data_IF_946423481133
#
_entry.id   IF_946423481133
#
_cell.length_a   1.000
_cell.length_b   1.000
_cell.length_c   1.000
_cell.angle_alpha   90.00
_cell.angle_beta   90.00
_cell.angle_gamma   90.00
#
_symmetry.space_group_name_H-M   'P 1'
#
loop_
_entity.id
_entity.type
_entity.pdbx_description
1 polymer ?
#
# COMPACT_ATOMS: atom_id res chain seq x y z
N UNK A 1 22.21 58.39 -45.92
CA UNK A 1 23.68 57.87 -45.44
C UNK A 1 24.11 56.76 -44.75
N UNK A 2 24.38 55.68 -45.16
CA UNK A 2 25.95 54.85 -45.04
C UNK A 2 26.53 54.69 -43.77
N UNK A 3 26.81 53.69 -43.57
CA UNK A 3 27.58 53.08 -43.43
C UNK A 3 27.49 51.53 -42.23
N UNK A 4 27.00 50.48 -42.75
CA UNK A 4 28.01 49.52 -42.95
C UNK A 4 29.05 49.21 -41.87
N UNK A 5 29.22 47.59 -41.44
CA UNK A 5 29.65 47.63 -40.37
C UNK A 5 30.38 45.85 -39.76
N UNK A 6 30.53 44.99 -40.52
CA UNK A 6 30.80 43.72 -39.84
C UNK A 6 31.86 43.37 -38.92
N UNK A 7 30.70 42.59 -38.07
CA UNK A 7 31.45 41.57 -37.20
C UNK A 7 30.53 40.71 -37.12
N UNK A 8 30.85 39.56 -37.80
CA UNK A 8 30.48 38.39 -37.28
C UNK A 8 31.34 36.63 -37.57
N UNK A 9 31.97 35.99 -37.00
CA UNK A 9 32.42 34.80 -37.26
C UNK A 9 33.54 34.25 -36.49
N UNK A 10 32.94 34.02 -34.64
CA UNK A 10 34.06 33.67 -33.97
C UNK A 10 33.51 33.15 -32.33
N UNK A 11 32.26 33.00 -32.36
CA UNK A 11 31.65 32.39 -31.43
C UNK A 11 31.05 31.27 -31.83
N UNK A 12 31.11 30.02 -32.48
CA UNK A 12 30.51 28.93 -32.71
C UNK A 12 31.63 28.15 -32.60
N UNK A 13 32.55 28.02 -32.46
CA UNK A 13 33.86 26.99 -31.98
C UNK A 13 34.10 26.80 -30.12
N UNK A 14 33.37 27.63 -29.78
CA UNK A 14 33.77 27.60 -28.18
C UNK A 14 32.49 26.57 -27.11
N UNK A 15 31.12 26.22 -28.31
CA UNK A 15 30.43 25.51 -27.34
C UNK A 15 30.29 24.39 -27.58
N UNK A 16 30.65 23.36 -28.75
CA UNK A 16 31.39 22.11 -28.70
C UNK A 16 32.32 21.72 -27.92
N UNK A 17 32.83 22.31 -27.81
CA UNK A 17 34.33 21.95 -26.93
C UNK A 17 33.58 21.36 -24.82
N UNK A 18 32.64 22.42 -24.65
CA UNK A 18 32.42 22.22 -23.12
C UNK A 18 31.12 21.20 -23.34
N UNK A 19 30.26 20.37 -24.02
CA UNK A 19 29.45 19.59 -24.18
C UNK A 19 30.15 18.29 -24.07
N UNK A 20 31.07 17.96 -24.86
CA UNK A 20 31.79 16.52 -24.82
C UNK A 20 32.39 16.44 -23.14
N UNK A 21 33.22 17.26 -23.01
CA UNK A 21 33.60 17.46 -21.59
C UNK A 21 32.42 16.94 -20.26
N UNK A 22 31.21 17.53 -20.43
CA UNK A 22 30.34 17.35 -19.69
C UNK A 22 30.03 15.99 -19.82
N UNK A 23 29.42 15.52 -20.70
CA UNK A 23 28.98 13.84 -21.31
C UNK A 23 30.17 13.01 -20.71
N UNK A 24 30.85 12.71 -20.89
CA UNK A 24 32.26 12.49 -20.43
C UNK A 24 32.47 11.95 -18.62
N UNK A 25 31.94 13.17 -17.98
CA UNK A 25 31.50 13.41 -16.51
C UNK A 25 30.99 12.75 -16.25
N UNK A 26 29.58 13.25 -17.05
CA UNK A 26 28.06 11.92 -16.49
C UNK A 26 28.53 10.28 -16.66
N UNK A 27 29.46 9.90 -18.00
CA UNK A 27 29.18 8.63 -17.94
C UNK A 27 30.09 7.88 -16.79
N UNK A 28 30.86 8.33 -16.06
CA UNK A 28 31.77 8.10 -15.23
C UNK A 28 31.09 8.17 -14.32
N UNK A 29 30.39 9.46 -13.93
CA UNK A 29 29.63 9.12 -12.45
C UNK A 29 28.96 8.34 -12.29
N UNK A 30 28.08 7.94 -13.10
CA UNK A 30 26.77 6.81 -13.46
C UNK A 30 27.50 5.43 -13.60
N UNK A 31 28.61 5.47 -14.60
CA UNK A 31 29.42 3.95 -13.90
C UNK A 31 30.00 3.98 -12.62
N UNK A 32 30.43 4.85 -11.80
CA UNK A 32 30.89 4.59 -10.02
C UNK A 32 30.18 4.31 -9.56
N UNK A 33 28.29 5.18 -9.80
CA UNK A 33 27.33 5.15 -8.67
C UNK A 33 26.60 3.70 -9.11
N UNK A 34 26.76 2.95 -10.27
CA UNK A 34 26.30 1.96 -10.70
C UNK A 34 27.18 0.70 -9.97
N UNK A 35 28.66 0.88 -10.09
CA UNK A 35 29.43 -0.40 -9.60
C UNK A 35 29.89 -0.01 -7.82
N UNK A 36 29.03 1.15 -6.87
CA UNK A 36 29.47 1.11 -5.64
C UNK A 36 27.97 0.59 -5.00
N UNK A 37 26.96 0.69 -6.30
CA UNK A 37 26.10 0.11 -5.23
C UNK A 37 25.82 -1.35 -5.47
N UNK A 38 26.48 -2.07 -6.35
CA UNK A 38 26.50 -3.46 -6.30
C UNK A 38 27.59 -3.66 -5.74
N UNK A 39 28.23 -3.32 -5.54
CA UNK A 39 29.74 -3.95 -4.27
C UNK A 39 29.22 -3.71 -2.72
N UNK A 40 28.10 -3.18 -2.75
CA UNK A 40 28.31 -2.90 -1.24
C UNK A 40 26.70 -3.20 -0.74
N UNK A 41 25.82 -4.31 -1.58
CA UNK A 41 24.61 -5.00 -1.45
C UNK A 41 25.14 -6.52 -1.65
N UNK A 42 26.40 -6.77 -1.63
CA UNK A 42 27.19 -8.54 -1.71
C UNK A 42 27.31 -8.80 -0.13
N UNK A 43 27.52 -8.12 0.44
CA UNK A 43 27.75 -8.59 2.09
C UNK A 43 26.70 -8.33 3.18
N UNK A 44 25.35 -7.88 2.87
CA UNK A 44 24.48 -7.90 3.59
C UNK A 44 23.70 -8.97 3.41
N UNK A 45 23.33 -9.99 4.23
CA UNK A 45 22.70 -11.46 4.59
C UNK A 45 21.07 -10.56 4.38
N UNK A 46 20.49 -11.02 3.89
CA UNK A 46 19.19 -10.53 3.26
C UNK A 46 18.07 -10.98 4.53
N UNK A 47 17.42 -9.75 4.54
CA UNK A 47 16.12 -10.28 5.50
C UNK A 47 15.36 -11.46 5.11
N UNK A 48 14.79 -11.48 3.89
CA UNK A 48 14.08 -12.78 3.26
C UNK A 48 15.18 -13.88 2.85
N UNK A 49 15.46 -15.24 3.03
CA UNK A 49 15.61 -16.12 2.44
C UNK A 49 15.37 -16.45 1.37
N UNK A 50 15.85 -17.25 0.00
CA UNK A 50 15.15 -17.07 -0.87
C UNK A 50 14.34 -18.50 -1.14
N UNK A 51 14.25 -19.12 -0.25
CA UNK A 51 12.48 -20.08 -0.23
C UNK A 51 11.42 -19.45 0.90
N UNK A 52 11.38 -17.96 1.05
CA UNK A 52 10.61 -17.15 1.96
C UNK A 52 9.54 -17.22 0.60
N UNK A 53 8.50 -16.88 1.51
CA UNK A 53 7.11 -15.98 0.36
C UNK A 53 7.52 -14.90 -0.39
N UNK A 54 7.64 -14.20 -1.41
CA UNK A 54 7.35 -12.80 -1.97
C UNK A 54 6.90 -11.63 -1.05
N UNK A 55 7.34 -10.77 -0.45
CA UNK A 55 6.65 -9.62 0.34
C UNK A 55 4.75 -9.25 -0.52
N UNK A 56 4.46 -9.65 -1.14
CA UNK A 56 3.41 -9.36 -1.45
C UNK A 56 2.82 -10.58 -2.89
N UNK A 57 1.44 -11.21 -2.95
CA UNK A 57 0.76 -12.12 -3.90
C UNK A 57 -0.14 -11.22 -4.50
N UNK A 58 -0.13 -11.85 -5.77
CA UNK A 58 -0.93 -10.80 -6.61
C UNK A 58 -2.28 -11.80 -7.01
N UNK A 59 -3.46 -11.43 -6.52
CA UNK A 59 -4.58 -12.24 -7.43
C UNK A 59 -5.28 -11.66 -8.56
N UNK A 60 -5.94 -12.77 -9.35
CA UNK A 60 -6.61 -12.12 -10.85
C UNK A 60 -5.13 -11.46 -11.62
N UNK A 61 -5.63 -12.16 -12.76
CA UNK A 61 -4.80 -11.79 -13.98
C UNK A 61 -5.07 -10.00 -14.56
N UNK A 62 -3.92 -9.14 -15.12
CA UNK A 62 -4.52 -8.23 -15.43
C UNK A 62 -5.44 -8.24 -16.94
N UNK A 63 -6.58 -7.26 -16.59
CA UNK A 63 -7.99 -6.81 -17.15
C UNK A 63 -8.62 -5.40 -16.91
N UNK A 64 -9.83 -5.56 -17.32
CA UNK A 64 -10.19 -4.15 -17.71
C UNK A 64 -11.07 -3.41 -16.74
N UNK A 65 -11.10 -4.48 -15.51
CA UNK A 65 -12.07 -4.43 -14.72
C UNK A 65 -11.51 -3.12 -13.67
N UNK A 66 -12.35 -1.84 -13.19
CA UNK A 66 -12.03 -0.46 -12.94
C UNK A 66 -11.27 -1.23 -11.69
N UNK A 67 -11.41 -2.30 -10.48
CA UNK A 67 -11.25 -2.29 -9.34
C UNK A 67 -9.78 -2.66 -9.18
N UNK A 68 -8.39 -2.05 -8.39
CA UNK A 68 -7.36 -2.57 -8.10
C UNK A 68 -7.73 -2.66 -6.44
N UNK A 69 -8.00 -3.63 -5.97
CA UNK A 69 -7.72 -4.11 -4.58
C UNK A 69 -6.70 -4.43 -3.70
N UNK A 70 -6.48 -3.83 -3.17
CA UNK A 70 -5.22 -3.86 -2.14
C UNK A 70 -5.30 -4.20 -0.74
N UNK A 71 -4.90 -5.03 0.30
CA UNK A 71 -4.97 -5.39 1.55
C UNK A 71 -3.72 -5.16 2.05
N UNK A 72 -3.36 -3.90 2.85
CA UNK A 72 -1.60 -4.32 3.13
C UNK A 72 -1.60 -4.63 4.84
N UNK A 73 -2.55 -4.95 5.52
CA UNK A 73 -2.60 -6.12 6.74
C UNK A 73 -2.94 -7.71 6.27
N UNK A 74 -2.62 -7.92 5.09
CA UNK A 74 -3.56 -9.22 4.97
C UNK A 74 -2.81 -10.36 5.18
N UNK A 75 -1.53 -10.54 6.08
CA UNK A 75 -0.90 -11.49 6.64
C UNK A 75 0.01 -11.14 7.72
N UNK A 76 -0.04 -12.84 8.31
CA UNK A 76 0.78 -12.33 9.89
C UNK A 76 2.09 -12.99 9.97
N UNK A 77 2.94 -13.23 8.54
CA UNK A 77 4.00 -13.93 9.09
C UNK A 77 4.91 -12.60 9.23
N UNK A 78 6.31 -13.39 9.82
CA UNK A 78 7.49 -13.01 9.88
C UNK A 78 8.79 -13.59 9.54
N UNK A 79 9.49 -12.68 8.87
CA UNK A 79 10.65 -13.45 8.38
C UNK A 79 11.06 -14.36 9.10
N UNK A 80 11.95 -15.34 9.04
CA UNK A 80 12.93 -16.70 9.91
C UNK A 80 13.74 -16.00 10.53
N UNK A 81 14.96 -14.85 10.44
CA UNK A 81 15.48 -14.21 10.57
C UNK A 81 15.26 -13.39 11.64
N UNK A 82 13.88 -12.51 12.21
CA UNK A 82 13.77 -11.95 12.77
C UNK A 82 12.95 -13.00 14.32
N UNK A 83 12.62 -14.30 13.51
CA UNK A 83 11.84 -15.25 14.78
C UNK A 83 11.06 -14.78 14.98
N UNK A 84 10.15 -15.09 16.30
CA UNK A 84 8.95 -14.13 16.63
C UNK A 84 8.80 -12.43 17.09
N UNK A 85 9.56 -12.16 16.80
CA UNK A 85 10.07 -10.78 16.84
C UNK A 85 9.82 -10.25 18.60
N UNK A 86 10.30 -11.55 19.57
CA UNK A 86 9.91 -11.53 20.79
C UNK A 86 8.23 -11.59 21.35
N UNK A 87 7.18 -12.03 20.37
CA UNK A 87 5.83 -12.21 21.07
C UNK A 87 5.31 -13.07 20.67
N UNK A 88 4.80 -13.47 21.60
CA UNK A 88 3.69 -15.10 21.60
C UNK A 88 3.12 -15.42 20.22
N UNK A 89 2.80 -16.51 20.24
CA UNK A 89 2.05 -16.96 19.22
C UNK A 89 0.90 -16.63 19.27
N UNK A 90 0.04 -16.12 20.69
CA UNK A 90 -1.09 -15.81 20.85
C UNK A 90 -1.56 -14.72 20.49
N UNK A 91 -0.42 -13.61 20.52
CA UNK A 91 -0.62 -12.31 20.48
C UNK A 91 -0.91 -12.08 19.09
N UNK A 92 0.62 -12.72 18.27
CA UNK A 92 0.60 -12.71 16.96
C UNK A 92 -0.72 -13.21 15.97
N UNK A 93 -1.36 -13.83 16.33
CA UNK A 93 -2.75 -13.91 15.91
C UNK A 93 -3.89 -13.01 16.08
N UNK A 94 -3.41 -12.06 17.19
CA UNK A 94 -4.03 -11.09 16.72
C UNK A 94 -4.44 -9.84 15.95
N UNK A 95 -5.32 -9.21 16.16
CA UNK A 95 -4.76 -7.63 14.95
C UNK A 95 -4.25 -7.01 15.54
N UNK A 96 -3.19 -6.75 16.39
CA UNK A 96 -2.04 -6.25 16.09
C UNK A 96 -1.64 -6.59 15.26
N UNK A 97 -1.17 -7.69 14.91
CA UNK A 97 0.10 -8.26 14.05
C UNK A 97 -0.92 -8.40 12.53
N UNK A 98 -2.09 -8.50 11.98
CA UNK A 98 -2.74 -8.64 10.56
C UNK A 98 -4.20 -8.02 10.90
N UNK A 99 -5.22 -8.25 10.11
CA UNK A 99 -6.46 -7.62 9.99
C UNK A 99 -7.50 -8.92 9.87
N UNK A 100 -7.58 -9.25 10.67
CA UNK A 100 -8.43 -10.90 11.02
C UNK A 100 -9.49 -10.93 9.67
N UNK A 101 -9.03 -12.10 9.13
CA UNK A 101 -10.23 -11.81 7.82
C UNK A 101 -10.46 -10.98 6.74
N UNK A 102 -9.48 -9.79 6.51
CA UNK A 102 -10.06 -8.73 5.52
C UNK A 102 -8.88 -9.63 4.45
N UNK A 103 -7.89 -10.31 4.32
CA UNK A 103 -7.67 -11.33 3.13
C UNK A 103 -8.44 -11.97 2.41
N UNK A 104 -9.37 -12.83 3.78
CA UNK A 104 -10.64 -13.50 3.06
C UNK A 104 -11.42 -12.89 2.32
N UNK A 105 -12.09 -11.90 2.49
CA UNK A 105 -12.76 -11.30 1.96
C UNK A 105 -12.61 -10.97 0.42
N UNK A 106 -10.94 -10.49 0.90
CA UNK A 106 -10.12 -9.61 -0.46
C UNK A 106 -10.83 -10.75 -1.41
N UNK A 107 -9.61 -12.08 -1.35
CA UNK A 107 -9.52 -13.30 -2.34
C UNK A 107 -11.08 -13.43 -2.65
N UNK A 108 -12.23 -13.51 -2.18
CA UNK A 108 -13.56 -14.00 -2.70
C UNK A 108 -14.28 -12.32 -3.51
N UNK A 109 -13.82 -11.16 -3.24
CA UNK A 109 -13.89 -10.20 -3.98
C UNK A 109 -13.54 -10.47 -5.63
N UNK A 110 -12.24 -11.07 -5.69
CA UNK A 110 -11.87 -10.88 -7.28
C UNK A 110 -12.71 -11.60 -7.86
N UNK A 111 -13.11 -12.50 -8.11
CA UNK A 111 -13.91 -13.11 -9.12
C UNK A 111 -15.34 -12.07 -9.47
N UNK A 112 -16.14 -11.96 -8.19
CA UNK A 112 -17.18 -11.37 -8.96
C UNK A 112 -17.32 -9.74 -9.04
N UNK A 113 -15.84 -8.85 -8.85
CA UNK A 113 -15.61 -7.37 -9.70
C UNK A 113 -15.04 -8.07 -10.65
N UNK A 114 -14.08 -9.50 -10.81
CA UNK A 114 -13.07 -9.25 -12.14
C UNK A 114 -11.40 -8.52 -11.99
N UNK A 115 -11.59 -8.56 -10.43
CA UNK A 115 -10.70 -7.18 -9.98
C UNK A 115 -9.21 -7.76 -10.18
N UNK A 116 -8.13 -7.52 -9.94
CA UNK A 116 -6.72 -7.83 -9.60
C UNK A 116 -6.52 -7.21 -7.76
N UNK A 117 -6.11 -7.92 -7.27
CA UNK A 117 -5.57 -7.89 -5.87
C UNK A 117 -4.27 -8.21 -5.37
N UNK A 118 -4.01 -6.99 -4.37
CA UNK A 118 -2.48 -7.27 -4.24
C UNK A 118 -1.92 -7.04 -2.39
N UNK A 119 -2.17 -8.13 -1.86
CA UNK A 119 -2.09 -8.74 -0.50
C UNK A 119 -0.72 -8.98 0.01
N UNK A 120 -0.78 -8.28 1.51
CA UNK A 120 0.71 -7.73 1.90
C UNK A 120 0.81 -9.32 2.47
N UNK A 121 1.79 -9.86 2.59
CA UNK A 121 2.35 -11.65 2.56
C UNK A 121 2.47 -11.04 4.78
N UNK A 122 3.28 -10.38 5.06
CA UNK A 122 4.29 -10.18 6.37
C UNK A 122 3.06 -8.94 7.02
N UNK A 123 3.17 -9.80 8.13
CA UNK A 123 2.87 -8.98 9.92
C UNK A 123 3.44 -7.26 9.52
N UNK A 124 2.34 -6.40 10.07
CA UNK A 124 2.18 -5.36 9.85
C UNK A 124 3.50 -4.90 11.59
N UNK A 125 3.22 -6.02 12.29
CA UNK A 125 4.58 -5.78 13.18
C UNK A 125 5.93 -6.06 12.95
N UNK A 126 6.47 -6.64 11.71
CA UNK A 126 7.75 -6.29 11.02
C UNK A 126 7.83 -5.01 10.64
N UNK A 127 7.03 -4.78 9.37
CA UNK A 127 6.78 -2.87 9.19
C UNK A 127 5.10 -2.94 8.88
N UNK A 128 4.80 -1.72 9.31
CA UNK A 128 3.09 -1.50 8.38
C UNK A 128 3.36 -0.78 7.11
N UNK A 129 2.74 -1.50 6.25
CA UNK A 129 2.77 -0.79 4.65
C UNK A 129 1.85 0.04 4.71
N UNK A 130 0.90 0.43 5.55
CA UNK A 130 0.05 1.23 5.69
C UNK A 130 0.90 2.72 6.72
N UNK A 131 1.81 2.59 6.66
CA UNK A 131 2.25 3.85 7.09
C UNK A 131 3.65 4.16 6.59
N UNK A 132 4.24 5.57 6.55
CA UNK A 132 5.26 6.00 6.01
C UNK A 132 6.49 5.61 6.90
N UNK A 133 7.63 4.87 5.45
CA UNK A 133 8.93 4.24 6.18
C UNK A 133 9.29 5.14 7.17
N UNK A 134 9.05 6.35 7.00
CA UNK A 134 10.64 7.23 7.57
C UNK A 134 9.67 7.30 9.26
N UNK A 135 8.38 7.17 9.33
CA UNK A 135 7.92 7.54 10.76
C UNK A 135 8.34 6.48 11.61
N UNK A 136 8.02 6.93 13.04
CA UNK A 136 8.81 5.74 13.76
C UNK A 136 7.69 4.76 14.17
N UNK A 137 6.71 4.74 14.27
CA UNK A 137 5.33 3.69 14.53
C UNK A 137 5.33 2.83 12.71
N UNK A 138 5.70 2.97 12.08
CA UNK A 138 6.13 2.46 10.75
C UNK A 138 6.55 0.74 11.00
N UNK A 139 7.54 1.10 12.08
CA UNK A 139 8.13 -0.16 13.02
C UNK A 139 7.94 -0.13 14.57
N UNK A 140 6.46 -0.31 14.75
CA UNK A 140 6.15 -0.39 15.75
C UNK A 140 6.80 -0.95 17.18
N UNK A 141 6.97 -0.47 18.30
CA UNK A 141 7.66 -1.47 19.31
C UNK A 141 6.72 -1.98 20.70
N UNK A 142 5.47 -1.38 20.24
CA UNK A 142 4.48 -1.62 21.04
C UNK A 142 3.29 -1.58 20.30
N UNK A 143 2.40 -2.41 20.53
CA UNK A 143 1.02 -2.49 19.88
C UNK A 143 -0.10 -2.72 21.35
N UNK A 144 -1.14 -1.77 21.66
CA UNK A 144 -1.84 -2.02 22.62
C UNK A 144 -1.05 -2.02 23.73
N UNK A 145 -1.11 -3.35 24.47
CA UNK A 145 -0.31 -3.39 25.69
C UNK A 145 0.67 -4.80 25.42
N UNK A 146 1.12 -4.86 23.72
CA UNK A 146 1.75 -6.15 23.80
C UNK A 146 3.32 -4.96 23.10
N UNK A 147 4.29 -5.21 24.37
CA UNK A 147 5.56 -4.99 23.86
C UNK A 147 6.15 -5.88 22.69
N UNK A 148 6.98 -5.39 21.95
CA UNK A 148 7.31 -6.13 20.39
C UNK A 148 8.91 -5.50 20.50
N UNK A 149 10.03 -6.81 21.64
CA UNK A 149 11.45 -6.75 21.48
C UNK A 149 11.87 -6.71 20.44
N UNK A 150 11.41 -7.57 19.24
CA UNK A 150 12.60 -7.71 17.74
C UNK A 150 12.24 -5.96 17.39
N UNK A 151 11.22 -5.02 17.69
CA UNK A 151 12.12 -3.96 17.40
C UNK A 151 12.61 -3.00 17.99
N UNK A 152 13.07 -3.37 19.15
CA UNK A 152 13.56 -2.14 20.14
C UNK A 152 14.84 -2.15 19.76
N UNK A 153 15.66 -0.81 19.48
CA UNK A 153 16.78 -0.30 19.18
C UNK A 153 17.11 -0.88 17.56
N UNK A 154 16.79 -0.57 17.01
CA UNK A 154 16.79 -1.10 15.41
C UNK A 154 18.02 -0.55 14.92
N UNK A 155 18.72 -0.83 14.19
CA UNK A 155 19.87 -0.24 13.65
C UNK A 155 19.01 0.20 12.29
N UNK A 156 19.73 1.51 11.67
CA UNK A 156 19.32 1.92 10.70
C UNK A 156 19.40 1.20 9.06
N UNK A 157 20.34 0.22 9.69
CA UNK A 157 20.60 -1.05 8.50
C UNK A 157 19.32 -2.09 8.76
N UNK A 158 18.69 -2.65 9.50
CA UNK A 158 17.48 -3.37 10.37
C UNK A 158 16.60 -2.62 9.59
N UNK A 159 16.19 -1.17 9.90
CA UNK A 159 15.06 -0.80 9.31
C UNK A 159 15.27 -1.15 7.86
N UNK A 160 15.94 -0.61 7.07
CA UNK A 160 16.72 -0.30 5.36
C UNK A 160 16.01 -1.60 5.30
N UNK A 161 16.61 -2.46 5.43
CA UNK A 161 16.64 -4.17 5.04
C UNK A 161 14.41 -4.61 4.99
N UNK A 162 14.13 -3.90 6.05
CA UNK A 162 12.51 -4.10 6.36
C UNK A 162 11.80 -3.48 5.39
N UNK A 163 12.09 -1.93 5.00
CA UNK A 163 11.90 -1.34 3.70
C UNK A 163 12.09 -1.90 2.27
N UNK A 164 12.84 -2.25 1.93
CA UNK A 164 13.99 -3.00 0.39
C UNK A 164 13.14 -4.09 0.60
N UNK A 165 12.91 -4.94 1.31
CA UNK A 165 12.70 -6.54 1.32
C UNK A 165 10.96 -6.19 1.77
N UNK A 166 10.29 -5.75 2.04
CA UNK A 166 9.12 -5.94 2.09
C UNK A 166 8.40 -4.59 1.92
N UNK A 167 8.68 -3.32 2.85
CA UNK A 167 7.61 -2.57 2.33
C UNK A 167 7.44 -2.13 0.77
N UNK A 168 8.39 -1.76 -0.17
CA UNK A 168 9.36 -1.29 -1.00
C UNK A 168 8.85 -2.74 -2.09
N UNK A 169 8.85 -3.62 -1.83
CA UNK A 169 8.57 -4.70 -3.29
C UNK A 169 6.55 -4.60 -3.16
N UNK A 170 5.80 -4.14 -2.47
CA UNK A 170 4.47 -4.46 -1.63
C UNK A 170 4.12 -3.03 -2.72
N UNK A 171 4.75 -1.72 -2.24
CA UNK A 171 4.20 -0.30 -3.03
C UNK A 171 4.36 -0.18 -4.15
N UNK A 172 5.81 -0.97 -4.94
CA UNK A 172 6.74 -1.11 -6.60
C UNK A 172 5.34 -1.91 -6.91
N UNK A 173 4.59 -2.94 -6.66
CA UNK A 173 3.75 -4.09 -7.11
C UNK A 173 2.44 -2.88 -7.43
N UNK A 174 1.80 -2.60 -6.50
CA UNK A 174 0.90 -1.21 -6.45
C UNK A 174 0.83 -0.48 -7.51
N UNK A 175 1.79 0.12 -7.60
CA UNK A 175 2.47 1.20 -8.52
C UNK A 175 2.39 0.54 -9.91
N UNK A 176 3.00 -0.51 -10.71
CA UNK A 176 3.09 -1.13 -11.61
C UNK A 176 1.86 -1.40 -12.05
N UNK A 177 0.71 -2.20 -11.29
CA UNK A 177 0.17 -1.96 -11.88
C UNK A 177 -1.31 -0.82 -12.07
N UNK A 178 -1.22 0.74 -11.27
CA UNK A 178 -1.85 1.66 -11.33
C UNK A 178 -1.03 1.90 -12.91
N UNK A 179 0.18 2.09 -12.98
CA UNK A 179 1.15 2.46 -14.39
C UNK A 179 0.93 1.36 -15.47
N UNK A 180 0.03 0.70 -15.51
CA UNK A 180 -0.34 -0.37 -16.40
C UNK A 180 -1.42 -0.30 -17.04
N UNK A 181 -2.21 0.27 -15.84
CA UNK A 181 -3.79 0.87 -16.00
C UNK A 181 -3.95 2.02 -16.81
N UNK A 182 -3.59 2.93 -16.21
CA UNK A 182 -2.94 4.41 -16.84
C UNK A 182 -2.55 4.59 -18.07
N UNK A 183 -1.44 3.73 -18.35
CA UNK A 183 -1.00 3.32 -20.04
C UNK A 183 -1.95 2.87 -20.87
N UNK A 184 -2.89 2.24 -20.46
CA UNK A 184 -4.16 0.71 -21.07
C UNK A 184 -4.96 2.00 -20.79
N UNK A 185 -5.58 3.19 -20.48
CA UNK A 185 -6.54 4.06 -20.67
C UNK A 185 -7.52 3.06 -19.47
N UNK A 186 -7.60 2.47 -18.90
CA UNK A 186 -8.77 1.80 -17.79
C UNK A 186 -8.79 2.63 -16.56
N UNK A 187 -10.54 2.70 -17.05
CA UNK A 187 -10.83 3.39 -15.70
C UNK A 187 -10.23 2.83 -14.54
N UNK A 188 -10.15 3.49 -13.02
CA UNK A 188 -9.35 2.66 -12.01
C UNK A 188 -10.03 3.71 -11.16
N UNK A 189 -10.65 2.78 -9.86
CA UNK A 189 -10.64 2.94 -8.57
C UNK A 189 -9.68 1.43 -7.67
N UNK A 190 -9.40 2.32 -6.80
CA UNK A 190 -8.44 2.00 -5.64
C UNK A 190 -8.75 1.50 -4.36
N UNK A 191 -9.10 0.21 -4.12
CA UNK A 191 -9.98 -0.22 -2.82
C UNK A 191 -8.80 -0.48 -2.26
N UNK A 192 -8.69 -0.29 -1.16
CA UNK A 192 -8.01 -0.70 0.21
C UNK A 192 -8.88 -1.16 1.51
N UNK A 193 -8.68 -2.74 1.60
CA UNK A 193 -9.76 -3.54 2.62
C UNK A 193 -8.55 -3.90 3.93
N UNK A 194 -9.62 -3.46 4.96
CA UNK A 194 -9.27 -3.62 6.39
C UNK A 194 -10.17 -4.30 7.39
N UNK A 195 -9.88 -4.22 8.41
CA UNK A 195 -10.48 -5.11 9.57
C UNK A 195 -9.95 -4.47 10.97
N UNK A 196 -11.39 -4.07 11.90
CA UNK A 196 -10.83 -3.85 13.02
C UNK A 196 -11.52 -4.38 13.91
N UNK A 197 -11.04 -4.64 15.45
CA UNK A 197 -11.36 -5.19 16.96
C UNK A 197 -12.50 -4.32 17.24
N UNK A 198 -13.64 -5.32 17.81
CA UNK A 198 -14.71 -4.97 18.30
C UNK A 198 -14.54 -4.22 19.18
N UNK A 199 -13.29 -4.29 20.34
CA UNK A 199 -13.27 -3.51 20.73
C UNK A 199 -11.84 -3.40 20.92
N UNK A 200 -11.46 -1.83 21.18
CA UNK A 200 -10.38 -1.37 21.34
C UNK A 200 -10.35 -0.63 22.64
N UNK A 201 -8.72 -1.01 23.51
CA UNK A 201 -8.63 -0.91 24.84
C UNK A 201 -10.25 -0.85 26.23
N UNK A 202 -10.67 -1.56 25.75
CA UNK A 202 -12.14 -1.32 26.87
C UNK A 202 -13.28 -0.62 26.02
N UNK A 203 -13.30 0.11 25.05
CA UNK A 203 -13.85 0.34 24.25
C UNK A 203 -14.74 -0.17 23.10
N UNK A 204 -16.20 -0.32 23.32
CA UNK A 204 -16.77 -1.04 22.41
C UNK A 204 -16.96 -0.03 21.02
N UNK A 205 -16.65 -1.10 19.84
CA UNK A 205 -16.98 -0.19 18.80
C UNK A 205 -18.53 -0.70 18.07
N UNK A 206 -19.43 0.13 18.00
CA UNK A 206 -20.38 -0.26 17.22
C UNK A 206 -20.69 -0.63 15.73
N UNK A 207 -19.88 -0.19 14.95
CA UNK A 207 -19.87 0.03 13.28
C UNK A 207 -19.53 -1.47 13.18
N UNK A 208 -20.27 -2.23 12.06
CA UNK A 208 -19.88 -3.15 11.45
C UNK A 208 -19.20 -3.34 10.70
N UNK A 209 -18.75 -1.80 9.84
CA UNK A 209 -18.53 -1.76 8.77
C UNK A 209 -18.03 0.15 8.47
N UNK A 210 -16.83 0.57 8.19
CA UNK A 210 -16.47 2.00 8.32
C UNK A 210 -15.72 2.11 6.60
N UNK A 211 -16.42 3.38 5.73
CA UNK A 211 -15.85 3.96 4.88
C UNK A 211 -15.30 4.80 5.16
N UNK A 212 -13.64 4.81 5.28
CA UNK A 212 -12.81 5.83 5.21
C UNK A 212 -12.25 6.53 4.06
N UNK A 213 -11.74 7.43 4.12
CA UNK A 213 -11.96 8.50 3.09
C UNK A 213 -11.11 10.08 3.60
N UNK A 214 -9.94 10.39 2.86
CA UNK A 214 -9.73 12.33 3.17
C UNK A 214 -10.22 12.85 1.86
N UNK A 215 -9.64 13.34 1.31
CA UNK A 215 -10.07 14.43 0.08
C UNK A 215 -11.26 13.88 -0.98
N UNK A 216 -11.31 13.01 -1.72
CA UNK A 216 -12.45 12.36 -1.86
C UNK A 216 -13.31 11.27 -1.42
N UNK A 217 -14.31 11.47 -1.27
CA UNK A 217 -15.18 11.26 -0.55
C UNK A 217 -16.40 10.29 -1.43
N UNK A 218 -16.38 10.52 -3.02
CA UNK A 218 -17.98 9.84 -3.94
C UNK A 218 -17.91 8.42 -3.70
N UNK A 219 -16.71 7.75 -3.41
CA UNK A 219 -16.95 6.38 -2.80
C UNK A 219 -17.30 6.16 -2.18
N UNK A 220 -16.66 6.24 -0.91
CA UNK A 220 -17.27 6.38 0.71
C UNK A 220 -18.79 6.54 0.22
N UNK A 221 -19.18 7.73 0.15
CA UNK A 221 -20.68 8.19 0.49
C UNK A 221 -21.48 7.83 -0.52
N UNK A 222 -21.36 6.86 -1.79
CA UNK A 222 -22.26 6.22 -2.80
C UNK A 222 -22.32 4.86 -1.86
N UNK A 223 -21.07 4.19 -1.27
CA UNK A 223 -21.28 3.00 -0.71
C UNK A 223 -22.06 3.06 0.94
N UNK A 224 -21.70 4.05 1.65
CA UNK A 224 -22.33 4.72 2.86
C UNK A 224 -24.05 4.56 2.61
N UNK A 225 -24.32 5.44 1.56
CA UNK A 225 -25.85 5.22 1.13
C UNK A 225 -26.49 3.67 0.63
N UNK A 226 -25.63 3.17 -0.25
CA UNK A 226 -25.75 1.78 -0.75
C UNK A 226 -25.95 0.70 0.87
N UNK A 227 -25.29 0.77 1.86
CA UNK A 227 -25.01 -0.31 2.85
C UNK A 227 -26.01 0.10 3.96
N UNK A 228 -26.68 1.71 3.65
CA UNK A 228 -27.71 2.39 4.98
C UNK A 228 -28.92 1.86 4.26
N UNK A 229 -29.16 1.81 3.19
CA UNK A 229 -30.46 1.28 2.87
C UNK A 229 -30.72 -0.36 2.21
N UNK A 230 -29.69 -1.13 2.75
CA UNK A 230 -29.83 -2.58 2.94
C UNK A 230 -30.61 -2.85 4.54
N UNK A 231 -30.29 -1.83 5.63
CA UNK A 231 -30.90 -1.93 6.97
C UNK A 231 -30.09 -2.67 8.02
N UNK A 232 -30.38 -3.02 9.24
CA UNK A 232 -29.96 -3.73 10.26
C UNK A 232 -28.03 -3.51 10.26
N UNK A 233 -27.42 -2.36 9.44
CA UNK A 233 -25.91 -2.13 9.83
C UNK A 233 -25.93 -1.14 10.35
N UNK A 234 -24.96 -0.73 11.01
CA UNK A 234 -24.06 0.39 11.92
C UNK A 234 -22.95 0.71 10.86
N UNK A 235 -23.03 1.89 9.98
CA UNK A 235 -22.20 2.10 9.19
C UNK A 235 -21.68 3.40 9.13
N UNK A 236 -19.92 3.23 9.47
CA UNK A 236 -19.14 4.31 9.96
C UNK A 236 -18.81 5.05 9.24
N UNK A 237 -18.93 6.53 9.47
CA UNK A 237 -18.24 7.56 8.45
C UNK A 237 -17.01 8.31 9.17
N UNK A 238 -15.88 7.98 8.48
CA UNK A 238 -14.74 7.89 8.74
C UNK A 238 -14.43 7.25 10.40
N UNK A 239 -15.41 6.32 10.62
CA UNK A 239 -14.99 5.22 11.70
C UNK A 239 -14.99 3.95 11.64
N UNK A 240 -13.92 2.97 12.48
CA UNK A 240 -13.33 4.12 13.51
C UNK A 240 -11.68 4.52 12.98
N UNK A 241 -11.79 5.02 11.97
CA UNK A 241 -10.70 5.42 11.75
C UNK A 241 -11.10 6.76 10.52
N UNK A 242 -10.00 7.58 10.43
CA UNK A 242 -10.11 8.91 10.01
C UNK A 242 -8.75 8.76 8.56
N UNK A 243 -8.62 8.33 7.30
CA UNK A 243 -7.55 8.28 6.30
C UNK A 243 -6.73 9.93 6.26
N UNK A 244 -5.91 9.81 6.87
CA UNK A 244 -4.85 10.93 6.54
C UNK A 244 -3.51 10.87 6.10
N UNK A 245 -2.96 12.33 5.86
CA UNK A 245 -1.40 12.16 5.19
C UNK A 245 -0.55 11.66 6.22
N UNK A 246 -0.73 11.69 7.51
CA UNK A 246 0.45 11.54 8.93
C UNK A 246 0.06 9.70 9.13
N UNK A 247 -1.16 9.30 9.56
CA UNK A 247 -1.81 7.79 9.63
C UNK A 247 -1.70 6.85 8.03
N UNK A 248 -1.67 6.90 7.09
CA UNK A 248 -1.84 6.09 5.79
C UNK A 248 -0.46 6.55 5.02
N UNK A 249 -0.63 5.37 4.13
CA UNK A 249 0.21 5.36 3.10
C UNK A 249 -0.31 5.12 1.66
N UNK A 250 -1.13 4.08 1.82
CA UNK A 250 -1.40 3.71 0.43
C UNK A 250 -2.60 4.38 -0.59
N UNK A 251 -3.70 4.86 0.58
CA UNK A 251 -4.71 6.00 -0.26
C UNK A 251 -3.76 7.01 -0.82
N UNK A 252 -3.38 8.01 0.34
CA UNK A 252 -2.11 9.05 -0.02
C UNK A 252 -1.52 9.38 -1.25
N UNK A 253 -0.61 8.13 -1.24
CA UNK A 253 0.49 7.61 -2.43
C UNK A 253 0.28 7.15 -3.32
N UNK A 254 -0.73 6.13 -3.59
CA UNK A 254 -1.45 5.47 -4.55
C UNK A 254 -2.26 5.79 -5.29
N UNK A 255 -3.83 6.41 -4.45
CA UNK A 255 -4.69 7.30 -4.78
C UNK A 255 -4.76 8.53 -5.19
N UNK A 256 -4.46 9.54 -4.20
CA UNK A 256 -4.70 10.66 -4.06
C UNK A 256 -3.89 11.58 -5.35
N UNK A 257 -2.64 11.42 -4.85
CA UNK A 257 -1.67 11.63 -5.75
C UNK A 257 -1.59 11.21 -7.19
N UNK A 258 -2.32 9.89 -7.70
CA UNK A 258 -2.42 10.43 -8.72
C UNK A 258 -3.86 10.69 -9.40
N UNK A 259 -4.82 11.67 -8.25
CA UNK A 259 -6.00 11.92 -8.78
C UNK A 259 -7.52 10.75 -8.85
N UNK A 260 -7.12 9.25 -8.51
CA UNK A 260 -8.05 8.01 -8.81
C UNK A 260 -8.91 8.45 -7.64
N UNK A 261 -10.08 7.93 -8.11
CA UNK A 261 -11.26 7.58 -6.95
C UNK A 261 -10.99 6.29 -6.18
N UNK A 262 -11.19 6.29 -4.97
CA UNK A 262 -10.77 5.30 -4.10
C UNK A 262 -11.94 5.50 -2.39
N UNK A 263 -11.91 4.31 -2.43
CA UNK A 263 -12.42 3.76 -0.55
C UNK A 263 -11.21 2.91 -0.08
N UNK A 264 -11.30 3.31 1.60
CA UNK A 264 -10.69 2.49 2.45
C UNK A 264 -11.68 1.74 2.64
N UNK A 265 -11.99 0.45 3.37
CA UNK A 265 -12.99 -0.10 3.89
C UNK A 265 -12.48 -0.83 5.21
N UNK A 266 -13.04 -0.58 6.08
CA UNK A 266 -12.88 -1.57 7.51
C UNK A 266 -14.17 -2.27 7.67
N UNK A 267 -14.11 -3.59 8.21
CA UNK A 267 -14.91 -4.77 8.54
C UNK A 267 -14.57 -5.06 9.30
N UNK A 268 -15.50 -5.09 10.81
CA UNK A 268 -15.57 -5.68 12.07
C UNK A 268 -15.11 -7.12 11.98
N UNK A 269 -14.07 -7.37 12.85
CA UNK A 269 -13.32 -8.82 12.18
C UNK A 269 -13.96 -9.68 12.84
N UNK A 270 -15.18 -9.59 13.55
CA UNK A 270 -15.99 -10.43 14.29
C UNK A 270 -16.90 -11.13 13.36
N UNK A 271 -17.27 -10.08 12.17
CA UNK A 271 -17.88 -10.76 11.13
C UNK A 271 -17.62 -11.53 9.76
N UNK A 272 -16.08 -11.55 10.13
CA UNK A 272 -15.59 -12.14 9.15
C UNK A 272 -14.24 -12.95 9.54
N UNK A 273 -14.67 -13.09 10.78
CA UNK A 273 -13.52 -14.21 11.55
C UNK A 273 -13.39 -15.72 11.04
N UNK A 274 -14.35 -15.79 10.08
CA UNK A 274 -14.56 -17.32 9.72
C UNK A 274 -15.27 -17.37 8.22
N UNK A 275 -15.20 -18.13 7.63
CA UNK A 275 -15.19 -18.60 5.76
C UNK A 275 -16.65 -18.29 5.51
N UNK A 276 -17.22 -18.34 6.43
CA UNK A 276 -18.86 -17.86 6.19
C UNK A 276 -19.23 -16.59 6.45
N UNK A 277 -18.49 -16.12 7.07
CA UNK A 277 -18.48 -14.53 7.63
C UNK A 277 -17.92 -13.33 6.14
N UNK A 278 -16.81 -14.60 5.77
CA UNK A 278 -16.00 -13.60 4.80
C UNK A 278 -16.71 -13.89 3.15
N UNK A 279 -17.22 -14.70 3.44
CA UNK A 279 -18.36 -14.82 2.02
C UNK A 279 -19.17 -13.94 1.67
N UNK A 280 -20.30 -14.15 3.04
CA UNK A 280 -21.23 -12.83 2.98
C UNK A 280 -21.17 -11.52 2.58
N UNK A 281 -19.89 -10.72 3.47
CA UNK A 281 -19.25 -10.04 3.44
C UNK A 281 -18.32 -9.66 1.73
N UNK A 282 -17.97 -10.29 1.42
CA UNK A 282 -17.25 -10.57 -0.03
C UNK A 282 -18.26 -10.36 -0.88
N UNK A 283 -19.38 -11.31 -1.25
CA UNK A 283 -20.45 -10.47 -1.74
C UNK A 283 -21.17 -9.43 -1.80
N UNK A 284 -21.66 -9.23 -0.59
CA UNK A 284 -22.20 -8.01 -0.40
C UNK A 284 -21.44 -6.39 -0.63
N UNK A 285 -20.12 -6.33 -0.35
CA UNK A 285 -19.36 -5.02 -0.75
C UNK A 285 -18.80 -5.50 -2.17
N UNK A 286 -18.55 -6.81 -2.84
CA UNK A 286 -18.56 -7.00 -4.29
C UNK A 286 -19.42 -6.05 -5.19
N UNK A 287 -21.06 -6.49 -4.60
CA UNK A 287 -22.30 -6.04 -5.39
C UNK A 287 -22.29 -4.58 -5.27
N UNK A 288 -22.26 -4.17 -3.95
CA UNK A 288 -21.94 -2.76 -3.65
C UNK A 288 -21.28 -1.97 -4.27
N UNK A 289 -19.83 -1.96 -4.68
CA UNK A 289 -18.30 -1.26 -5.17
C UNK A 289 -18.90 -1.03 -7.12
N UNK A 290 -19.75 -2.28 -6.96
CA UNK A 290 -20.22 -2.39 -8.65
C UNK A 290 -21.41 -1.25 -8.65
N UNK A 291 -22.45 -1.37 -8.16
CA UNK A 291 -23.45 -0.75 -7.82
C UNK A 291 -22.42 1.23 -7.51
N UNK A 292 -22.09 1.47 -6.92
CA UNK A 292 -21.25 2.03 -6.39
C UNK A 292 -20.38 3.23 -7.58
N UNK A 293 -19.48 2.73 -8.26
CA UNK A 293 -19.13 2.97 -9.27
C UNK A 293 -19.86 3.22 -10.42
N UNK A 294 -20.84 2.41 -10.54
CA UNK A 294 -21.98 3.05 -11.46
C UNK A 294 -22.46 4.37 -11.17
N UNK A 295 -22.81 4.72 -10.08
CA UNK A 295 -22.95 5.99 -9.73
C UNK A 295 -21.82 7.12 -9.74
N UNK A 296 -20.86 7.14 -10.21
CA UNK A 296 -19.44 7.87 -9.26
C UNK A 296 -18.56 7.91 -11.08
N UNK A 297 -18.70 7.29 -11.88
CA UNK A 297 -18.06 6.54 -13.00
C UNK A 297 -18.88 7.70 -14.77
N UNK A 298 -20.36 8.05 -14.00
CA UNK A 298 -20.87 9.30 -14.93
C UNK A 298 -20.43 10.44 -15.21
#
# INVERSE_FOLDING_TARGET
MNRTGKAGCCQKAAIFAIAAGFQARLSHAKSFAVSYKRTVMTDLETLLAPDEPAACITLGEPNDSPFLLVCDHAGNRVPRRLGTLGVSDGERQRHIAWDIGAAGVVRRMVGPLGACAILQTYSRLVIDCNRSPTVESSVAVASEDTAIPGNLNLSSTDRAQRVAEIFQPYHDRIAAELDRRRAAKIPTVLVAVHSFTPVYRGIARPWHVGLLYNRDDRLARAMMDLLNREGGLVVGDNQPYAVSDESDYTIPVHAERRGLPYGEIEIRQDLIGDEVGQAVWAERIARLLNLAWGRISQ
#
